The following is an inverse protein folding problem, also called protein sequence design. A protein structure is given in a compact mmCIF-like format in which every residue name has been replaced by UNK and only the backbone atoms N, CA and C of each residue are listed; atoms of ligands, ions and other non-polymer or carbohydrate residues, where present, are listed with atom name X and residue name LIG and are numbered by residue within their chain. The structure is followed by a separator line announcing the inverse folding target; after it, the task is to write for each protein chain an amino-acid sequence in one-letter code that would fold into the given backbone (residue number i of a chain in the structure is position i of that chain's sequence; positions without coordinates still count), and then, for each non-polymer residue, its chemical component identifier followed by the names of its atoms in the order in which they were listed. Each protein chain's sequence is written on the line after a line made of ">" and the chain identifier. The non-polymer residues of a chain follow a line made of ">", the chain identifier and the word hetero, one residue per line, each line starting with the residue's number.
data_IF_001715251650
#
_entry.id   IF_001715251650
#
_cell.length_a   1.000
_cell.length_b   1.000
_cell.length_c   1.000
_cell.angle_alpha   90.00
_cell.angle_beta   90.00
_cell.angle_gamma   90.00
#
_symmetry.space_group_name_H-M   'P 1'
#
loop_
_entity.id
_entity.type
_entity.pdbx_description
1 polymer ?
#
# COMPACT_ATOMS: atom_id res chain seq x y z
N UNK A 1 -7.68 -2.92 24.72
CA UNK A 1 -7.32 -1.79 24.17
C UNK A 1 -8.64 -0.65 23.30
N UNK A 2 -8.46 0.33 22.87
CA UNK A 2 -9.05 0.89 21.91
C UNK A 2 -8.28 1.29 20.91
N UNK A 3 -8.48 0.70 19.42
CA UNK A 3 -7.92 1.32 18.49
C UNK A 3 -8.69 2.58 17.53
N UNK A 4 -7.91 3.54 17.10
CA UNK A 4 -9.26 3.99 15.85
C UNK A 4 -8.68 3.36 14.55
N UNK A 5 -10.43 3.21 14.44
CA UNK A 5 -10.42 2.03 12.68
C UNK A 5 -10.85 3.49 11.73
N UNK A 6 -9.71 3.14 10.34
CA UNK A 6 -10.05 4.47 9.41
C UNK A 6 -11.20 3.47 8.74
N UNK A 7 -12.01 3.09 8.74
CA UNK A 7 -12.85 2.15 8.29
C UNK A 7 -14.37 3.07 8.83
N UNK A 8 -14.31 3.09 9.90
CA UNK A 8 -15.65 3.27 10.81
C UNK A 8 -15.40 4.78 11.48
N UNK A 9 -14.31 5.26 11.53
CA UNK A 9 -14.07 7.02 11.65
C UNK A 9 -14.12 6.80 13.29
N UNK A 10 -14.03 6.06 14.29
CA UNK A 10 -14.37 6.02 15.30
C UNK A 10 -12.96 4.90 16.41
N UNK A 11 -12.93 5.02 17.52
CA UNK A 11 -12.01 3.97 18.42
C UNK A 11 -12.91 3.30 18.76
N UNK A 12 -12.80 1.91 18.08
CA UNK A 12 -13.23 0.74 18.78
C UNK A 12 -12.22 -0.37 19.74
N UNK A 13 -13.21 -1.06 20.39
CA UNK A 13 -12.33 -2.05 21.30
C UNK A 13 -11.56 -3.11 20.18
N UNK A 14 -10.34 -3.19 20.15
CA UNK A 14 -9.73 -3.91 19.13
C UNK A 14 -10.11 -5.85 20.17
N UNK A 15 -10.57 -6.36 19.40
CA UNK A 15 -10.63 -7.86 19.97
C UNK A 15 -10.04 -8.93 17.97
N UNK A 16 -8.78 -9.56 18.59
CA UNK A 16 -8.35 -10.15 16.91
C UNK A 16 -9.15 -11.20 17.08
N UNK A 17 -9.07 -11.96 15.86
CA UNK A 17 -9.60 -12.45 14.64
C UNK A 17 -9.33 -14.00 16.17
N UNK A 18 -8.13 -14.33 16.15
CA UNK A 18 -7.58 -15.49 17.07
C UNK A 18 -7.18 -14.90 18.35
N UNK A 19 -7.82 -15.61 18.86
CA UNK A 19 -6.82 -14.92 20.64
C UNK A 19 -5.71 -15.05 20.31
N UNK A 20 -4.53 -14.20 21.31
CA UNK A 20 -3.85 -13.57 21.27
C UNK A 20 -2.87 -13.60 20.15
N UNK A 21 -3.14 -13.88 18.81
CA UNK A 21 -2.58 -13.55 17.86
C UNK A 21 -3.40 -12.21 16.90
N UNK A 22 -2.47 -11.58 16.52
CA UNK A 22 -2.52 -10.59 15.75
C UNK A 22 -1.88 -10.37 13.84
N UNK A 23 -2.32 -10.15 13.15
CA UNK A 23 -1.99 -10.46 11.68
C UNK A 23 -2.13 -9.46 10.97
N UNK A 24 -1.02 -8.73 10.97
CA UNK A 24 -0.99 -7.33 10.56
C UNK A 24 -0.16 -7.31 8.94
N UNK A 25 -0.81 -6.52 8.12
CA UNK A 25 -0.16 -5.86 6.33
C UNK A 25 -0.47 -4.21 6.63
N UNK A 26 0.85 -4.28 6.35
CA UNK A 26 1.29 -2.62 6.09
C UNK A 26 1.77 -2.42 4.26
N UNK A 27 0.95 -1.51 3.96
CA UNK A 27 1.70 -1.12 2.33
C UNK A 27 2.77 -1.09 3.03
N UNK A 28 3.72 -1.56 1.81
CA UNK A 28 5.19 -1.02 1.76
C UNK A 28 5.19 0.48 0.91
N UNK A 29 6.69 0.62 -0.08
CA UNK A 29 7.06 1.14 -0.73
C UNK A 29 7.07 0.69 -2.44
N UNK A 30 7.33 1.57 -3.45
CA UNK A 30 8.00 1.55 -4.53
C UNK A 30 9.29 1.93 -4.74
N UNK A 31 10.22 0.63 -5.16
CA UNK A 31 11.58 0.70 -5.25
C UNK A 31 12.13 1.64 -6.02
N UNK A 32 12.24 2.93 -6.25
CA UNK A 32 12.64 3.24 -7.54
C UNK A 32 13.47 4.73 -7.14
N UNK A 33 13.78 5.03 -5.82
CA UNK A 33 14.42 5.93 -5.37
C UNK A 33 14.49 5.84 -3.95
N UNK A 34 15.47 6.71 -2.89
CA UNK A 34 15.80 6.62 -1.89
C UNK A 34 15.00 6.73 -0.60
N UNK A 35 14.46 6.07 0.65
CA UNK A 35 13.67 6.42 1.24
C UNK A 35 13.80 8.00 2.19
N UNK A 36 12.95 8.57 2.20
CA UNK A 36 12.54 10.07 2.95
C UNK A 36 11.85 10.01 4.17
N UNK A 37 12.18 11.15 4.85
CA UNK A 37 11.41 11.13 6.47
C UNK A 37 9.86 11.14 6.38
N UNK A 38 9.04 10.90 5.24
CA UNK A 38 7.75 10.47 4.94
C UNK A 38 7.45 9.04 4.71
N UNK A 39 8.11 8.29 4.34
CA UNK A 39 8.26 6.79 4.58
C UNK A 39 8.68 6.62 6.23
N UNK A 40 9.50 7.05 6.19
CA UNK A 40 9.81 6.83 7.99
C UNK A 40 8.77 7.19 8.77
N UNK A 41 8.67 8.32 8.94
CA UNK A 41 7.17 8.30 9.66
C UNK A 41 5.96 7.46 9.41
N UNK A 42 5.38 6.41 8.41
CA UNK A 42 4.79 5.62 8.13
C UNK A 42 5.64 4.30 8.82
N UNK A 43 6.37 3.88 8.48
CA UNK A 43 6.82 2.73 8.87
C UNK A 43 7.39 2.82 10.53
N UNK A 44 7.91 3.96 10.79
CA UNK A 44 8.27 4.21 12.57
C UNK A 44 6.92 3.88 13.28
N UNK A 45 5.69 4.36 12.74
CA UNK A 45 4.30 4.48 13.60
C UNK A 45 4.00 2.93 13.59
N UNK A 46 3.74 2.19 12.61
CA UNK A 46 3.85 0.56 12.67
C UNK A 46 4.62 0.01 13.48
N UNK A 47 5.81 0.15 13.14
CA UNK A 47 7.02 -0.43 14.19
C UNK A 47 6.52 -0.13 15.98
N UNK A 48 6.43 1.00 15.90
CA UNK A 48 5.49 1.30 17.42
C UNK A 48 4.29 0.54 17.86
N UNK A 49 3.69 0.11 16.97
CA UNK A 49 2.25 -0.23 17.08
C UNK A 49 2.69 -1.86 17.26
N UNK A 50 3.40 -2.69 16.70
CA UNK A 50 3.93 -3.96 16.76
C UNK A 50 4.70 -4.19 18.10
N UNK A 51 5.41 -3.61 18.38
CA UNK A 51 6.35 -3.62 19.46
C UNK A 51 5.31 -3.27 20.70
N UNK A 52 4.35 -2.00 20.54
CA UNK A 52 3.01 -2.47 21.51
C UNK A 52 2.33 -3.47 21.96
N UNK A 53 1.86 -3.95 20.58
CA UNK A 53 1.26 -5.30 20.66
C UNK A 53 1.76 -6.65 21.01
N UNK A 54 3.20 -6.53 20.90
CA UNK A 54 3.97 -7.96 21.70
C UNK A 54 4.40 -7.73 23.34
N UNK A 55 4.33 -6.01 23.47
CA UNK A 55 4.56 -6.00 24.76
C UNK A 55 3.06 -6.01 25.91
N UNK A 56 2.19 -6.51 24.83
CA UNK A 56 0.58 -6.92 25.59
C UNK A 56 0.60 -8.25 25.34
N UNK A 57 1.79 -9.04 25.19
CA UNK A 57 1.66 -10.63 25.19
C UNK A 57 0.86 -11.11 23.49
N UNK A 58 0.58 -10.23 22.63
CA UNK A 58 0.16 -10.59 21.40
C UNK A 58 1.32 -11.15 20.60
N UNK A 59 1.00 -12.39 19.97
CA UNK A 59 1.84 -12.48 19.01
C UNK A 59 1.55 -12.36 17.91
N UNK A 60 2.18 -11.02 16.70
CA UNK A 60 2.04 -10.44 15.76
C UNK A 60 2.97 -10.85 14.38
N UNK A 61 1.82 -11.42 13.99
CA UNK A 61 2.60 -11.63 12.28
C UNK A 61 2.56 -10.52 11.37
N UNK A 62 3.85 -9.90 11.38
CA UNK A 62 4.17 -8.66 10.78
C UNK A 62 4.52 -8.17 9.58
N UNK A 63 3.61 -8.42 8.31
CA UNK A 63 3.90 -8.65 6.51
C UNK A 63 3.93 -7.28 6.37
N UNK A 64 5.17 -6.17 5.25
CA UNK A 64 5.33 -5.69 4.75
C UNK A 64 5.68 -5.89 3.15
N UNK A 65 5.14 -5.13 2.51
CA UNK A 65 5.52 -5.53 0.88
C UNK A 65 6.10 -4.88 0.39
N UNK A 66 7.15 -5.40 -0.61
CA UNK A 66 8.00 -4.51 -1.80
C UNK A 66 6.88 -4.71 -3.12
N UNK A 67 6.89 -3.85 -3.86
CA UNK A 67 6.34 -2.71 -4.83
C UNK A 67 7.83 -2.62 -5.58
N UNK A 68 8.02 -3.64 -6.51
CA UNK A 68 9.72 -4.07 -7.41
C UNK A 68 9.09 -4.07 -8.86
N UNK A 69 7.75 -3.55 -8.96
CA UNK A 69 7.14 -3.43 -10.38
C UNK A 69 6.29 -2.72 -10.25
N UNK A 70 6.71 -1.34 -11.00
CA UNK A 70 5.95 -0.13 -11.51
C UNK A 70 6.61 0.86 -12.36
N UNK A 71 5.57 1.46 -13.15
CA UNK A 71 6.30 2.86 -14.36
C UNK A 71 7.14 3.68 -13.57
N UNK A 72 7.46 3.76 -12.53
CA UNK A 72 8.52 4.44 -11.87
C UNK A 72 9.64 3.89 -11.78
N UNK A 73 9.68 2.69 -11.37
CA UNK A 73 11.18 2.01 -11.56
C UNK A 73 11.11 1.70 -13.06
N UNK A 74 10.97 1.60 -14.11
CA UNK A 74 11.09 1.50 -15.63
C UNK A 74 11.22 2.89 -15.75
N UNK A 75 10.76 4.00 -15.75
CA UNK A 75 11.49 5.27 -15.91
C UNK A 75 12.64 5.58 -15.50
N UNK A 76 12.90 5.05 -13.78
CA UNK A 76 14.26 5.80 -13.05
C UNK A 76 15.32 4.84 -13.63
N UNK A 77 14.42 3.35 -14.39
CA UNK A 77 16.23 2.54 -14.48
C UNK A 77 16.50 3.42 -15.99
N UNK A 78 15.84 3.68 -16.65
CA UNK A 78 15.89 4.27 -18.47
C UNK A 78 16.57 5.55 -18.07
N UNK A 79 16.33 6.75 -16.89
CA UNK A 79 17.08 7.52 -16.46
C UNK A 79 18.35 7.50 -16.67
N UNK A 80 18.76 6.29 -15.06
CA UNK A 80 19.77 5.95 -14.81
C UNK A 80 20.56 5.25 -16.07
N UNK A 81 19.91 4.74 -16.78
CA UNK A 81 20.73 3.55 -18.28
C UNK A 81 21.21 2.53 -17.36
N UNK A 82 20.03 1.86 -16.26
CA UNK A 82 20.57 0.59 -15.44
C UNK A 82 19.52 -0.18 -15.64
N UNK A 83 19.20 -1.24 -15.48
CA UNK A 83 18.68 -2.55 -15.81
C UNK A 83 17.11 -2.07 -14.27
N UNK A 84 16.03 -2.57 -14.78
CA UNK A 84 15.04 -2.07 -13.39
C UNK A 84 15.43 -3.36 -12.34
N UNK A 85 15.91 -4.29 -12.47
CA UNK A 85 16.05 -5.43 -11.93
C UNK A 85 17.30 -4.59 -10.66
N UNK A 86 18.43 -4.24 -10.99
CA UNK A 86 19.69 -3.77 -10.69
C UNK A 86 19.24 -2.40 -10.20
N UNK A 87 18.10 -1.67 -10.13
CA UNK A 87 17.79 -0.52 -9.83
C UNK A 87 16.74 -1.16 -8.23
N UNK A 88 15.93 -1.89 -8.52
CA UNK A 88 15.14 -2.44 -7.38
C UNK A 88 16.25 -3.19 -6.11
N UNK A 89 16.72 -3.65 -6.56
CA UNK A 89 17.92 -4.20 -5.16
C UNK A 89 18.81 -3.68 -5.16
N UNK A 90 19.48 -2.31 -5.58
CA UNK A 90 20.06 -1.12 -4.88
C UNK A 90 19.03 -0.65 -3.81
N UNK A 91 17.72 -0.43 -4.27
CA UNK A 91 16.73 0.76 -3.56
C UNK A 91 16.37 -0.22 -2.59
N UNK A 92 15.91 -1.61 -2.66
CA UNK A 92 15.42 -2.75 -1.41
C UNK A 92 17.06 -2.29 -0.10
N UNK A 93 18.30 -2.48 -0.85
CA UNK A 93 19.04 -2.44 -0.19
C UNK A 93 19.88 -1.29 1.03
N UNK A 94 19.60 0.11 0.02
CA UNK A 94 18.94 1.25 0.54
C UNK A 94 18.07 1.41 1.93
N UNK A 95 17.04 0.94 1.37
CA UNK A 95 15.62 1.37 2.33
C UNK A 95 16.01 0.26 3.44
N UNK A 96 16.55 -1.12 3.32
CA UNK A 96 16.94 -2.09 4.62
C UNK A 96 17.89 -1.04 5.49
N UNK A 97 18.74 -0.76 5.09
CA UNK A 97 20.00 0.34 5.60
C UNK A 97 19.49 1.60 6.42
N UNK A 98 18.08 2.17 5.54
CA UNK A 98 17.95 3.71 5.87
C UNK A 98 17.27 2.98 7.37
N UNK A 99 16.34 2.24 7.22
CA UNK A 99 15.26 1.13 8.57
C UNK A 99 15.73 0.69 9.26
N UNK A 100 17.21 0.17 8.93
CA UNK A 100 17.88 -0.58 10.26
C UNK A 100 18.67 0.82 11.22
N UNK A 101 19.23 1.64 10.16
CA UNK A 101 19.67 2.81 10.99
C UNK A 101 19.04 3.28 11.77
N UNK A 102 17.11 3.61 12.01
CA UNK A 102 16.13 4.01 12.62
C UNK A 102 15.89 2.62 13.65
N UNK A 103 16.64 1.57 13.91
CA UNK A 103 16.02 0.44 14.65
C UNK A 103 14.91 0.17 14.69
N UNK A 104 14.40 0.15 13.72
CA UNK A 104 12.94 -0.22 13.05
C UNK A 104 12.70 -1.79 12.89
N UNK A 105 11.99 -2.74 13.52
CA UNK A 105 11.83 -4.00 13.77
C UNK A 105 11.25 -4.43 12.30
N UNK A 106 12.56 -5.79 11.61
CA UNK A 106 12.31 -6.82 10.79
C UNK A 106 10.74 -7.18 10.46
N UNK A 107 10.01 -7.02 9.92
CA UNK A 107 8.81 -7.62 9.21
C UNK A 107 9.00 -9.38 9.03
N UNK A 108 8.07 -10.08 9.70
CA UNK A 108 8.38 -11.35 9.73
C UNK A 108 8.04 -11.57 8.10
N UNK A 109 7.98 -10.80 7.28
CA UNK A 109 8.03 -11.40 5.65
C UNK A 109 7.82 -10.00 5.00
N UNK A 110 8.52 -9.85 3.73
CA UNK A 110 8.53 -8.55 2.95
C UNK A 110 7.95 -9.46 1.46
N UNK A 111 7.11 -9.74 1.17
CA UNK A 111 7.09 -10.65 -0.38
C UNK A 111 6.96 -9.24 -1.24
N UNK A 112 7.09 -9.56 -2.24
CA UNK A 112 7.47 -8.90 -3.32
C UNK A 112 6.36 -9.25 -4.73
N UNK A 113 6.39 -7.99 -5.55
CA UNK A 113 4.88 -8.19 -6.54
C UNK A 113 5.14 -9.27 -7.23
N UNK A 114 7.14 -8.87 -8.20
CA UNK A 114 7.63 -9.82 -8.73
C UNK A 114 7.45 -11.47 -8.48
N UNK A 115 7.43 -12.09 -7.30
CA UNK A 115 7.83 -13.48 -7.07
C UNK A 115 6.24 -13.69 -6.71
N UNK A 116 4.96 -13.01 -6.84
CA UNK A 116 3.49 -13.27 -6.57
C UNK A 116 2.98 -13.07 -7.47
N UNK A 117 2.88 -13.11 -8.91
CA UNK A 117 2.57 -12.13 -10.11
C UNK A 117 1.67 -13.73 -10.59
N UNK A 118 1.58 -15.31 -10.13
CA UNK A 118 0.88 -16.35 -10.36
C UNK A 118 -0.40 -16.42 -9.37
N UNK A 119 -0.15 -15.56 -8.46
CA UNK A 119 -1.04 -15.45 -7.32
C UNK A 119 -2.17 -14.33 -7.95
N UNK A 120 -1.56 -13.35 -8.38
CA UNK A 120 -1.84 -11.90 -9.25
C UNK A 120 -3.01 -12.28 -9.97
N UNK A 121 -2.40 -13.13 -11.06
CA UNK A 121 -3.68 -13.54 -11.73
C UNK A 121 -4.52 -14.02 -11.78
N UNK A 122 -4.46 -15.10 -10.92
CA UNK A 122 -5.55 -16.19 -10.15
C UNK A 122 -6.44 -15.30 -9.68
N UNK A 123 -6.26 -14.29 -8.99
CA UNK A 123 -6.91 -13.06 -8.24
C UNK A 123 -7.91 -12.82 -9.62
N UNK A 124 -7.65 -12.54 -10.64
CA UNK A 124 -7.81 -11.33 -11.51
C UNK A 124 -8.65 -12.45 -12.39
N UNK A 125 -8.57 -13.39 -12.44
CA UNK A 125 -9.29 -14.75 -13.15
C UNK A 125 -10.63 -14.75 -12.12
N UNK A 126 -10.79 -15.06 -11.15
CA UNK A 126 -11.65 -14.78 -9.83
C UNK A 126 -12.73 -13.89 -10.42
N UNK A 127 -11.74 -12.67 -10.29
CA UNK A 127 -12.76 -11.09 -10.65
C UNK A 127 -13.36 -11.40 -12.17
N UNK A 128 -12.48 -12.17 -12.95
CA UNK A 128 -13.31 -11.81 -14.54
C UNK A 128 -14.45 -13.09 -14.01
N UNK A 129 -14.18 -14.08 -13.66
CA UNK A 129 -15.14 -15.11 -13.48
C UNK A 129 -16.26 -14.37 -12.81
N UNK A 130 -16.34 -14.13 -11.59
CA UNK A 130 -17.33 -13.41 -11.04
C UNK A 130 -17.87 -11.98 -11.49
N UNK A 131 -17.62 -11.48 -12.48
CA UNK A 131 -18.39 -10.42 -12.92
C UNK A 131 -17.97 -9.36 -12.69
N UNK A 132 -16.72 -8.94 -12.02
CA UNK A 132 -15.95 -7.57 -11.36
C UNK A 132 -14.91 -7.22 -11.96
N UNK A 133 -14.85 -7.91 -13.15
CA UNK A 133 -13.28 -7.82 -14.37
C UNK A 133 -13.60 -7.42 -15.11
N UNK A 134 -13.33 -7.14 -16.31
CA UNK A 134 -13.23 -6.94 -17.91
C UNK A 134 -12.12 -7.27 -18.68
N UNK A 135 -11.46 -7.66 -19.41
CA UNK A 135 -10.74 -7.69 -20.78
C UNK A 135 -11.16 -6.69 -21.59
N UNK A 136 -10.27 -4.99 -21.40
CA UNK A 136 -10.45 -4.36 -22.19
C UNK A 136 -9.34 -4.43 -23.57
N UNK A 137 -9.35 -3.34 -24.85
CA UNK A 137 -8.52 -3.88 -25.44
C UNK A 137 -7.22 -3.49 -25.27
N UNK A 138 -6.74 -2.72 -24.25
CA UNK A 138 -5.36 -2.54 -23.87
C UNK A 138 -5.29 -3.22 -22.79
N UNK A 139 -5.93 -3.54 -21.66
CA UNK A 139 -5.61 -3.96 -20.22
C UNK A 139 -7.03 -4.44 -19.70
N UNK A 140 -6.92 -5.18 -18.53
CA UNK A 140 -7.73 -5.77 -17.70
C UNK A 140 -7.91 -4.87 -16.74
N UNK A 141 -8.90 -4.61 -16.62
CA UNK A 141 -10.41 -3.43 -15.82
C UNK A 141 -10.66 -4.19 -14.57
N UNK A 142 -11.06 -3.42 -13.41
CA UNK A 142 -12.00 -3.89 -12.43
C UNK A 142 -12.91 -2.75 -12.27
N UNK A 143 -14.40 -3.22 -12.72
CA UNK A 143 -15.38 -2.25 -11.95
C UNK A 143 -16.10 -1.97 -11.10
N UNK A 144 -15.71 -0.71 -11.15
CA UNK A 144 -15.97 -0.35 -9.49
C UNK A 144 -17.29 -0.12 -9.29
N UNK A 145 -18.30 -0.10 -10.05
CA UNK A 145 -19.62 -0.03 -10.06
C UNK A 145 -20.15 -1.78 -9.65
N UNK A 146 -19.55 -2.47 -9.79
CA UNK A 146 -19.57 -3.86 -9.43
C UNK A 146 -19.62 -4.43 -8.27
N UNK A 147 -19.16 -3.28 -7.48
CA UNK A 147 -18.90 -3.30 -6.04
C UNK A 147 -19.92 -2.41 -5.03
N UNK A 148 -20.71 -2.87 -4.82
CA UNK A 148 -21.80 -2.07 -4.38
C UNK A 148 -21.24 -0.76 -3.06
N UNK A 149 -20.65 -1.53 -1.83
CA UNK A 149 -20.07 -0.85 -1.04
C UNK A 149 -18.30 0.29 -1.41
N UNK A 150 -18.09 0.49 -2.98
CA UNK A 150 -17.35 0.83 -3.13
C UNK A 150 -17.04 2.28 -3.08
N UNK A 151 -16.19 2.89 -2.11
CA UNK A 151 -15.49 4.06 -1.43
C UNK A 151 -16.31 3.87 -0.01
N UNK A 152 -16.67 2.84 0.64
CA UNK A 152 -16.80 2.70 2.14
C UNK A 152 -15.77 2.97 3.03
N UNK A 153 -14.40 2.85 2.78
CA UNK A 153 -13.19 3.44 3.15
C UNK A 153 -13.03 4.50 3.51
N UNK A 154 -12.97 5.70 1.91
CA UNK A 154 -12.51 6.74 1.61
C UNK A 154 -14.00 7.45 1.95
N UNK A 155 -14.79 7.24 2.20
CA UNK A 155 -16.47 8.13 2.15
C UNK A 155 -16.72 8.86 0.73
N UNK A 156 -16.15 8.40 0.04
CA UNK A 156 -16.30 8.87 -1.08
C UNK A 156 -17.34 8.21 -2.26
N UNK A 157 -18.16 8.85 -2.97
CA UNK A 157 -19.12 7.96 -3.47
C UNK A 157 -18.78 8.46 -5.18
N UNK A 158 -19.51 7.37 -5.94
CA UNK A 158 -18.71 7.04 -7.25
C UNK A 158 -19.28 8.54 -8.41
N UNK A 159 -19.95 8.87 -7.75
CA UNK A 159 -20.59 10.01 -8.46
C UNK A 159 -19.79 11.34 -8.70
N UNK A 160 -19.53 11.75 -6.83
CA UNK A 160 -18.66 12.59 -6.85
C UNK A 160 -17.24 12.63 -6.77
N UNK A 161 -17.13 11.34 -7.71
CA UNK A 161 -15.33 11.04 -8.01
C UNK A 161 -15.54 11.33 -9.67
N UNK A 162 -16.82 11.06 -10.14
CA UNK A 162 -16.92 10.96 -11.75
C UNK A 162 -16.89 13.21 -11.66
N UNK A 163 -17.60 13.52 -10.86
CA UNK A 163 -17.97 15.32 -11.36
C UNK A 163 -16.38 15.99 -10.35
N UNK A 164 -15.42 15.46 -10.28
CA UNK A 164 -14.39 15.94 -9.72
C UNK A 164 -12.47 15.76 -9.84
N UNK A 165 -13.15 14.94 -11.15
CA UNK A 165 -11.49 14.28 -11.63
C UNK A 165 -11.68 14.93 -13.40
N UNK A 166 -10.20 15.35 -13.22
CA UNK A 166 -9.51 15.86 -14.67
C UNK A 166 -9.19 14.35 -15.14
N UNK A 167 -10.21 13.52 -15.66
CA UNK A 167 -10.43 12.27 -16.38
C UNK A 167 -9.86 12.56 -17.42
N UNK A 168 -8.55 11.70 -17.47
CA UNK A 168 -8.07 11.72 -18.90
C UNK A 168 -8.73 9.80 -19.19
N UNK A 169 -9.97 10.49 -20.87
CA UNK A 169 -10.64 9.87 -20.97
C UNK A 169 -10.02 8.53 -22.00
N UNK A 170 -9.76 7.45 -20.88
CA UNK A 170 -9.50 6.11 -21.75
C UNK A 170 -10.46 5.55 -21.77
N UNK A 171 -11.08 5.73 -23.48
CA UNK A 171 -12.07 5.04 -24.08
C UNK A 171 -12.23 3.47 -23.55
N UNK A 172 -10.59 2.80 -23.54
CA UNK A 172 -11.10 1.22 -23.04
C UNK A 172 -11.57 1.03 -21.86
N UNK A 173 -11.76 2.12 -21.01
CA UNK A 173 -12.56 1.60 -19.58
C UNK A 173 -14.03 1.67 -20.12
N UNK A 174 -14.90 0.86 -19.18
CA UNK A 174 -16.43 1.24 -19.12
C UNK A 174 -16.84 2.03 -18.34
N UNK A 175 -16.02 2.69 -17.31
CA UNK A 175 -16.37 3.41 -16.42
C UNK A 175 -14.91 4.16 -16.28
N UNK A 176 -15.14 5.55 -16.15
CA UNK A 176 -13.78 6.06 -15.58
C UNK A 176 -13.23 6.23 -14.39
N UNK A 177 -13.84 5.84 -13.42
CA UNK A 177 -13.37 4.98 -12.37
C UNK A 177 -13.25 3.37 -12.08
N UNK A 178 -12.72 3.01 -13.22
CA UNK A 178 -12.79 1.58 -13.24
C UNK A 178 -11.04 1.84 -13.19
N UNK A 179 -10.47 0.91 -12.29
CA UNK A 179 -8.87 0.87 -12.65
C UNK A 179 -8.27 -0.49 -12.76
N UNK A 180 -7.26 -0.33 -13.43
CA UNK A 180 -6.06 -1.30 -13.82
C UNK A 180 -6.01 -2.30 -13.23
N UNK A 181 -6.06 -3.80 -13.42
CA UNK A 181 -5.81 -4.86 -12.63
C UNK A 181 -4.58 -5.79 -13.70
N UNK A 182 -4.42 -5.85 -14.59
CA UNK A 182 -2.89 -5.98 -15.46
C UNK A 182 -2.68 -5.01 -16.43
N UNK A 183 -2.11 -4.54 -16.73
CA UNK A 183 -1.32 -3.72 -17.66
C UNK A 183 -1.01 -4.75 -18.91
N UNK A 184 -1.53 -4.69 -19.98
CA UNK A 184 -0.80 -5.30 -21.18
C UNK A 184 0.46 -4.41 -21.61
N UNK A 185 1.67 -5.14 -21.86
CA UNK A 185 2.84 -4.13 -21.97
C UNK A 185 4.00 -5.43 -23.14
N UNK A 186 4.25 -4.86 -23.70
CA UNK A 186 4.78 -5.66 -24.27
C UNK A 186 6.92 -5.19 -24.74
N UNK A 187 6.96 -4.08 -24.12
CA UNK A 187 8.53 -3.66 -23.30
C UNK A 187 8.63 -3.85 -21.86
N UNK A 188 9.66 -3.69 -21.62
CA UNK A 188 10.58 -3.45 -20.22
C UNK A 188 9.80 -4.67 -19.26
N UNK A 189 9.72 -4.70 -17.73
CA UNK A 189 9.27 -6.11 -16.98
C UNK A 189 7.96 -6.22 -17.40
N UNK A 190 7.55 -7.95 -17.82
CA UNK A 190 6.66 -8.11 -18.13
C UNK A 190 6.31 -9.71 -18.03
N UNK A 191 5.11 -10.20 -17.69
CA UNK A 191 5.10 -11.59 -17.42
C UNK A 191 4.16 -12.67 -18.34
N UNK A 192 3.80 -13.32 -18.64
CA UNK A 192 2.96 -13.94 -19.59
C UNK A 192 1.91 -13.90 -18.31
N UNK A 193 0.24 -14.08 -19.40
CA UNK A 193 -1.04 -14.13 -18.69
C UNK A 193 -1.83 -14.51 -19.61
N UNK A 194 -2.77 -14.92 -19.13
CA UNK A 194 -4.25 -15.46 -20.07
C UNK A 194 -4.61 -14.20 -21.17
N UNK A 195 -4.27 -12.78 -20.84
CA UNK A 195 -4.75 -11.90 -21.17
C UNK A 195 -3.72 -10.95 -22.41
N UNK A 196 -2.45 -11.78 -22.59
CA UNK A 196 -1.48 -11.53 -23.02
C UNK A 196 -0.36 -10.97 -22.47
N UNK A 197 0.63 -10.77 -22.80
CA UNK A 197 2.02 -10.28 -21.54
C UNK A 197 1.99 -8.45 -21.42
N UNK A 198 2.24 -8.59 -20.19
CA UNK A 198 2.13 -7.47 -19.10
C UNK A 198 2.38 -7.81 -17.80
N UNK A 199 2.51 -6.68 -16.93
CA UNK A 199 2.40 -6.65 -15.63
C UNK A 199 1.21 -6.15 -14.74
N UNK A 200 1.12 -6.50 -12.86
CA UNK A 200 0.19 -5.99 -11.93
C UNK A 200 0.03 -4.38 -12.26
N UNK A 201 -1.12 -4.51 -12.21
CA UNK A 201 -2.31 -3.07 -11.64
C UNK A 201 -1.67 -2.86 -9.94
N UNK A 202 -1.26 -1.80 -10.19
CA UNK A 202 -0.57 -1.43 -8.32
C UNK A 202 -1.43 -1.68 -7.17
N UNK A 203 -2.61 -1.62 -7.67
CA UNK A 203 -4.09 -2.20 -6.28
C UNK A 203 -3.85 -3.98 -6.11
N UNK A 204 -3.91 -4.60 -7.03
CA UNK A 204 -3.89 -5.84 -7.01
C UNK A 204 -2.59 -6.58 -6.30
N UNK A 205 -1.24 -5.80 -6.21
CA UNK A 205 -0.43 -6.64 -5.64
C UNK A 205 -0.79 -6.99 -4.33
N UNK A 206 -1.05 -6.04 -3.81
CA UNK A 206 -1.12 -5.99 -1.80
C UNK A 206 -2.32 -6.76 -2.10
N UNK A 207 -3.54 -6.80 -2.35
CA UNK A 207 -4.66 -7.86 -2.34
C UNK A 207 -3.95 -9.03 -2.49
N UNK A 208 -3.46 -9.72 -3.58
CA UNK A 208 -2.74 -10.54 -3.54
C UNK A 208 -1.43 -11.17 -2.03
N UNK A 209 -0.81 -10.33 -2.41
CA UNK A 209 0.58 -10.28 -1.19
C UNK A 209 -0.26 -10.60 0.16
N UNK A 210 -1.18 -9.83 0.82
CA UNK A 210 -1.79 -9.97 1.92
C UNK A 210 -2.71 -11.28 2.21
N UNK A 211 -3.40 -11.77 1.28
CA UNK A 211 -4.19 -12.61 0.87
C UNK A 211 -3.40 -13.93 1.20
N UNK A 212 -2.63 -14.38 0.88
CA UNK A 212 -1.54 -14.77 0.62
C UNK A 212 -0.66 -15.49 1.86
N UNK A 213 -0.56 -14.12 2.49
CA UNK A 213 0.28 -14.00 3.82
C UNK A 213 -0.53 -14.42 4.68
N UNK A 214 -1.58 -13.97 4.89
CA UNK A 214 -2.61 -13.56 6.23
C UNK A 214 -3.65 -14.22 6.47
N UNK A 215 -3.90 -15.00 4.53
CA UNK A 215 -5.43 -15.27 4.87
C UNK A 215 -6.63 -14.03 4.06
N UNK A 216 -7.83 -14.73 4.14
CA UNK A 216 -9.09 -13.82 3.37
C UNK A 216 -9.29 -13.01 4.09
N UNK A 217 -9.20 -12.80 5.71
CA UNK A 217 -9.76 -11.93 6.31
C UNK A 217 -8.55 -11.86 7.18
N UNK A 218 -7.46 -10.47 7.74
CA UNK A 218 -7.06 -10.35 8.73
C UNK A 218 -7.27 -8.97 9.96
N UNK A 219 -6.67 -8.90 10.84
CA UNK A 219 -6.66 -8.18 12.04
C UNK A 219 -6.74 -6.62 11.29
N UNK A 220 -5.44 -6.20 10.90
CA UNK A 220 -5.27 -4.97 11.28
C UNK A 220 -4.52 -4.79 9.68
N UNK A 221 -5.00 -3.88 8.43
CA UNK A 221 -4.46 -3.26 7.27
C UNK A 221 -3.88 -1.85 7.59
N UNK A 222 -2.46 -1.69 7.30
CA UNK A 222 -2.14 -0.45 7.66
C UNK A 222 -1.60 0.41 6.09
N UNK A 223 -0.94 1.71 6.46
CA UNK A 223 -0.27 2.27 5.50
C UNK A 223 -0.52 3.92 5.62
N UNK A 224 -0.08 5.08 4.41
CA UNK A 224 -0.55 6.39 4.68
C UNK A 224 -1.25 6.97 4.30
N UNK A 225 -1.75 8.45 4.54
CA UNK A 225 -3.02 8.17 4.39
C UNK A 225 -3.40 8.75 3.30
N UNK A 226 -2.13 8.69 2.63
CA UNK A 226 -2.33 8.92 0.85
C UNK A 226 -3.38 7.72 0.10
N UNK A 227 -2.80 6.23 0.99
CA UNK A 227 -3.19 5.17 0.17
C UNK A 227 -4.64 4.66 0.83
N UNK A 228 -5.28 5.55 1.66
CA UNK A 228 -6.43 5.12 2.17
C UNK A 228 -7.51 5.51 0.72
N UNK A 229 -7.26 6.37 -0.63
CA UNK A 229 -7.84 6.28 -1.65
C UNK A 229 -7.16 6.66 -2.81
N UNK A 230 -6.26 5.99 -3.91
CA UNK A 230 -7.13 5.23 -4.10
C UNK A 230 -7.01 3.75 -4.02
N UNK A 231 -5.50 3.55 -3.27
CA UNK A 231 -5.29 2.14 -2.81
C UNK A 231 -5.79 1.14 -2.23
N UNK A 232 -5.81 1.69 -1.35
CA UNK A 232 -6.98 0.83 0.12
C UNK A 232 -8.38 0.41 -0.45
N UNK A 233 -8.53 1.41 -1.13
CA UNK A 233 -10.12 1.50 -1.28
C UNK A 233 -10.24 0.48 -2.40
N UNK A 234 -9.11 0.43 -2.84
CA UNK A 234 -9.14 -0.54 -4.73
C UNK A 234 -8.88 -2.27 -3.76
N UNK A 235 -7.96 -2.09 -3.00
CA UNK A 235 -7.64 -3.61 -2.05
C UNK A 235 -9.24 -4.04 -2.16
N UNK A 236 -10.22 -3.25 -1.16
CA UNK A 236 -10.82 -3.53 -0.32
C UNK A 236 -11.97 -4.36 -1.77
N UNK A 237 -12.41 -3.73 -2.82
CA UNK A 237 -13.01 -3.96 -3.58
C UNK A 237 -12.54 -4.94 -4.34
N UNK A 238 -11.48 -5.44 -4.49
CA UNK A 238 -11.10 -6.84 -5.36
C UNK A 238 -10.68 -7.62 -4.17
N UNK A 239 -10.71 -7.54 -3.24
CA UNK A 239 -10.87 -8.66 -1.94
C UNK A 239 -11.62 -9.52 -1.27
N UNK A 240 -12.53 -8.10 -1.43
CA UNK A 240 -14.26 -8.78 -0.78
C UNK A 240 -14.93 -9.16 -1.85
N UNK A 241 -14.93 -9.13 -3.07
CA UNK A 241 -15.60 -9.40 -4.38
C UNK A 241 -15.25 -10.94 -4.85
N UNK A 242 -13.79 -11.05 -4.53
CA UNK A 242 -12.92 -12.40 -4.45
C UNK A 242 -12.97 -13.54 -3.79
N UNK A 243 -13.43 -12.81 -2.38
CA UNK A 243 -13.92 -13.94 -1.01
C UNK A 243 -15.31 -14.04 -0.52
N UNK A 244 -15.98 -12.56 -0.76
CA UNK A 244 -17.65 -12.40 -0.48
C UNK A 244 -17.38 -12.17 1.56
N UNK A 245 -16.01 -12.00 1.82
CA UNK A 245 -16.07 -11.33 3.12
C UNK A 245 -15.17 -10.14 3.58
N UNK A 246 -15.28 -9.47 4.80
CA UNK A 246 -14.63 -8.64 5.12
C UNK A 246 -13.37 -8.75 5.10
N UNK A 247 -12.17 -7.66 4.21
CA UNK A 247 -11.19 -8.16 3.51
C UNK A 247 -9.92 -7.42 5.50
N UNK A 248 -10.46 -6.71 5.85
CA UNK A 248 -9.39 -6.61 7.12
C UNK A 248 -10.35 -5.59 8.24
N UNK A 249 -10.31 -5.89 9.72
CA UNK A 249 -10.79 -5.83 10.65
C UNK A 249 -11.13 -4.36 10.88
N UNK A 250 -9.65 -3.80 11.22
CA UNK A 250 -8.86 -2.45 11.32
C UNK A 250 -8.38 -2.26 10.42
N UNK A 251 -8.48 -0.48 10.01
CA UNK A 251 -7.99 0.26 9.07
C UNK A 251 -6.87 1.54 9.85
N UNK A 252 -5.85 1.45 10.08
CA UNK A 252 -4.89 2.23 10.49
C UNK A 252 -4.00 3.21 9.14
N UNK A 253 -4.40 4.75 9.44
CA UNK A 253 -3.86 5.77 8.43
C UNK A 253 -3.03 6.13 9.13
N UNK A 254 -1.11 6.39 8.84
CA UNK A 254 -0.64 7.56 9.51
C UNK A 254 -0.83 8.94 8.76
N UNK A 255 -0.61 10.01 9.41
CA UNK A 255 -0.87 11.23 8.66
C UNK A 255 0.33 11.69 7.98
N UNK A 256 0.45 12.70 7.11
CA UNK A 256 1.38 12.93 6.06
C UNK A 256 2.26 13.63 6.55
N UNK A 257 3.39 13.96 6.81
CA UNK A 257 4.51 14.96 6.86
C UNK A 257 4.00 16.46 5.91
N UNK A 258 4.33 17.20 6.76
CA UNK A 258 4.20 18.31 6.00
C UNK A 258 5.29 19.57 6.55
N UNK A 259 6.16 19.97 5.39
CA UNK A 259 7.21 21.19 5.07
C UNK A 259 6.61 22.88 5.46
N UNK A 260 6.49 23.12 5.98
CA UNK A 260 6.08 24.57 5.69
C UNK A 260 4.62 24.86 5.35
N UNK A 261 4.05 24.18 6.28
CA UNK A 261 2.47 23.94 5.81
C UNK A 261 1.56 23.05 4.73
N UNK A 262 3.19 23.29 3.82
CA UNK A 262 2.76 22.21 2.39
C UNK A 262 3.14 20.88 2.21
N UNK A 263 2.40 19.46 2.14
CA UNK A 263 2.96 18.36 1.97
C UNK A 263 3.73 17.85 1.26
N UNK A 264 4.86 17.21 2.00
CA UNK A 264 5.91 16.98 1.74
C UNK A 264 5.89 15.91 0.45
N UNK A 265 6.61 16.11 -0.55
CA UNK A 265 6.34 15.11 -1.76
C UNK A 265 7.74 15.49 -2.76
N UNK A 266 7.77 14.36 -3.43
CA UNK A 266 8.92 14.28 -4.38
C UNK A 266 8.75 15.48 -5.65
N UNK A 267 7.51 15.43 -5.90
CA UNK A 267 7.37 16.47 -7.04
C UNK A 267 7.23 18.00 -6.89
N UNK A 268 7.23 18.49 -5.10
CA UNK A 268 7.74 20.22 -5.06
C UNK A 268 9.02 19.87 -4.48
N UNK A 269 9.76 19.00 -4.82
CA UNK A 269 11.38 18.97 -4.81
C UNK A 269 11.67 19.47 -3.26
N UNK A 270 10.84 19.28 -2.35
CA UNK A 270 10.61 19.17 -0.93
C UNK A 270 10.94 18.45 0.28
N UNK A 271 11.37 17.51 -0.09
CA UNK A 271 11.50 15.96 0.26
C UNK A 271 13.12 16.06 1.12
N UNK A 272 12.84 15.42 2.29
CA UNK A 272 14.28 14.84 2.99
C UNK A 272 14.68 13.77 3.10
N UNK A 273 15.60 13.20 2.28
CA UNK A 273 16.21 11.63 2.59
C UNK A 273 15.81 11.24 3.66
N UNK A 274 16.10 9.98 4.15
CA UNK A 274 16.73 9.63 5.38
C UNK A 274 17.88 9.43 5.77
N UNK A 275 18.78 9.35 4.94
CA UNK A 275 20.32 9.30 4.94
C UNK A 275 20.47 11.02 5.29
N UNK A 276 20.00 12.09 4.78
CA UNK A 276 20.40 13.25 4.95
C UNK A 276 19.89 14.02 6.63
N UNK A 277 18.42 13.49 6.66
CA UNK A 277 18.21 13.54 7.80
C UNK A 277 19.15 12.56 9.21
N UNK A 278 19.54 11.68 9.31
CA UNK A 278 20.64 10.94 9.83
C UNK A 278 22.24 12.03 9.91
N UNK A 279 22.64 12.47 8.61
CA UNK A 279 23.79 13.25 8.93
C UNK A 279 23.67 14.47 10.03
N UNK A 280 22.61 15.39 9.98
CA UNK A 280 21.93 16.24 11.26
C UNK A 280 22.01 15.59 12.33
N UNK A 281 21.23 14.45 12.42
CA UNK A 281 20.03 13.93 13.84
C UNK A 281 20.42 13.09 14.04
N UNK A 282 20.77 12.68 15.39
CA UNK A 282 20.63 10.87 15.89
C UNK A 282 19.56 10.41 15.21
N UNK A 283 19.74 8.78 15.10
CA UNK A 283 18.57 7.86 15.24
C UNK A 283 17.00 8.16 15.86
N UNK A 284 17.58 8.73 17.34
CA UNK A 284 16.42 8.76 18.34
C UNK A 284 15.48 10.01 17.57
N UNK A 285 16.38 11.00 17.65
CA UNK A 285 15.85 12.69 17.26
C UNK A 285 14.94 12.03 15.94
N UNK A 286 15.20 11.91 15.23
CA UNK A 286 14.56 11.24 13.66
C UNK A 286 13.37 10.56 14.21
N UNK A 287 13.15 9.38 14.61
CA UNK A 287 12.14 8.70 15.21
C UNK A 287 11.06 8.70 16.09
N UNK A 288 11.79 10.28 17.22
CA UNK A 288 11.02 10.76 18.12
C UNK A 288 10.46 11.84 17.37
N UNK A 289 11.18 12.89 16.85
CA UNK A 289 10.42 14.00 15.99
C UNK A 289 9.26 13.14 15.04
N UNK A 290 9.51 12.22 14.06
CA UNK A 290 8.37 11.66 13.21
C UNK A 290 6.70 11.21 14.23
N UNK A 291 7.25 10.57 15.10
CA UNK A 291 6.49 9.94 15.70
C UNK A 291 5.28 11.30 16.68
N UNK A 292 5.90 12.32 17.11
CA UNK A 292 5.56 13.77 17.90
C UNK A 292 4.85 14.63 16.20
N UNK A 293 5.46 14.69 15.33
CA UNK A 293 5.14 15.85 14.26
C UNK A 293 3.90 15.46 13.83
N UNK A 294 3.01 16.74 13.99
CA UNK A 294 1.55 16.93 13.87
C UNK A 294 0.58 15.76 14.15
N UNK A 295 0.74 15.23 15.11
CA UNK A 295 -0.46 14.61 15.97
C UNK A 295 -0.97 15.33 16.64
N UNK A 296 -2.16 15.64 16.01
CA UNK A 296 -3.93 16.24 17.07
C UNK A 296 -4.31 15.46 17.89
N UNK A 297 -4.31 15.79 19.10
CA UNK A 297 -5.09 14.81 20.46
C UNK A 297 -5.92 13.74 19.76
N UNK A 298 -6.37 13.70 18.56
CA UNK A 298 -7.54 12.88 17.83
C UNK A 298 -6.97 11.67 17.24
N UNK A 299 -5.64 12.21 16.98
CA UNK A 299 -5.05 10.86 15.75
C UNK A 299 -3.85 9.79 16.80
N UNK A 300 -3.82 10.43 18.09
CA UNK A 300 -2.69 9.78 18.95
C UNK A 300 -3.53 8.24 19.28
N UNK A 301 -3.53 7.40 18.73
CA UNK A 301 -3.88 5.97 19.08
C UNK A 301 -3.15 5.39 19.68
N UNK A 302 -2.50 5.78 21.36
CA UNK A 302 -2.19 4.43 22.39
C UNK A 302 -3.04 4.65 23.57
#
# INVERSE_FOLDING_TARGET
>A
MKIFNSLTGKKEIFEPINPNQVRMYVCGMTVYDDTHIGHARTFVAFDLIVRYLRSRNYEVKYIRNITDVDDKIIDRAKELKVEPAELVDRYINSMNEDFSSLSMIEPDDQPRATENIDSIIRLIEILIKKGHAYVGESDVYFSAESFEDYGKLSKRKIEDMLSGARIDINLDKKNPVDFVLWKKDTAGMKWDSPWGPGRPGWHIECSAMSMDALGETFDIHGGGADLKFPHHENEIAQSECVTGKEFAKIWMHTGSLRIDKEKMSKSLKNFITIKDALKAHSPEAVSYTHLLAHETPSHLVC
#
